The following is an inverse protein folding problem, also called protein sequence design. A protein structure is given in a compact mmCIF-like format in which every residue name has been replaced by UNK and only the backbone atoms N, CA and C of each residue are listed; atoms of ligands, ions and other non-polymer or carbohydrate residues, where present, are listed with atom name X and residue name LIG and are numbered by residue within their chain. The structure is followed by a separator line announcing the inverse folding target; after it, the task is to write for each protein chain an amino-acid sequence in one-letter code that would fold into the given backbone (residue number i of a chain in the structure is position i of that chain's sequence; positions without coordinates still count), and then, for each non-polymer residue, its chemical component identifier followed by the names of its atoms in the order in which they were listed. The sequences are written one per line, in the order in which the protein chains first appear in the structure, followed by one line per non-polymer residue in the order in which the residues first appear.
data_IF_544156666335
#
_entry.id   IF_544156666335
#
_cell.length_a   1.000
_cell.length_b   1.000
_cell.length_c   1.000
_cell.angle_alpha   90.00
_cell.angle_beta   90.00
_cell.angle_gamma   90.00
#
_symmetry.space_group_name_H-M   'P 1'
#
loop_
_entity.id
_entity.type
_entity.pdbx_description
1 polymer ?
#
# COMPACT_ATOMS: atom_id res chain seq x y z
N UNK A 1 -14.49 16.53 1.83
CA UNK A 1 -14.04 17.97 1.34
C UNK A 1 -13.08 17.65 0.26
N UNK A 2 -11.95 16.79 0.77
CA UNK A 2 -10.68 17.38 -0.16
C UNK A 2 -11.12 16.35 -1.41
N UNK A 3 -11.91 15.31 -1.51
CA UNK A 3 -11.83 14.73 -3.13
C UNK A 3 -13.08 15.56 -3.75
N UNK A 4 -14.00 16.32 -3.40
CA UNK A 4 -15.17 17.20 -3.61
C UNK A 4 -13.74 18.85 -4.48
N UNK A 5 -12.98 19.13 -3.58
CA UNK A 5 -12.11 20.25 -4.31
C UNK A 5 -11.27 19.52 -4.96
N UNK A 6 -10.82 18.29 -5.59
CA UNK A 6 -10.24 17.51 -6.93
C UNK A 6 -11.15 17.54 -7.69
N UNK A 7 -12.78 17.28 -7.93
CA UNK A 7 -13.50 17.59 -8.58
C UNK A 7 -13.79 16.21 -8.99
N UNK A 8 -13.63 15.30 -7.51
CA UNK A 8 -14.08 13.93 -7.58
C UNK A 8 -15.73 13.70 -7.66
N UNK A 9 -16.32 12.78 -8.42
CA UNK A 9 -18.05 13.10 -8.57
C UNK A 9 -18.62 11.77 -8.42
N UNK A 10 -17.81 10.76 -9.14
CA UNK A 10 -18.22 9.54 -8.67
C UNK A 10 -16.67 8.26 -8.55
N UNK A 11 -16.59 7.77 -7.16
CA UNK A 11 -15.84 6.88 -6.75
C UNK A 11 -15.77 5.38 -6.63
N UNK A 12 -15.04 4.74 -6.86
CA UNK A 12 -14.82 3.72 -6.24
C UNK A 12 -13.91 3.78 -4.54
N UNK A 13 -15.60 3.21 -4.01
CA UNK A 13 -14.40 3.04 -2.32
C UNK A 13 -14.03 1.58 -2.63
N UNK A 14 -12.79 1.09 -2.73
CA UNK A 14 -12.39 0.16 -2.43
C UNK A 14 -11.71 -0.35 -1.11
N UNK A 15 -11.89 -1.94 -0.46
CA UNK A 15 -11.23 -1.73 1.30
C UNK A 15 -10.98 -3.46 1.15
N UNK A 16 -10.52 -3.99 2.09
CA UNK A 16 -10.59 -4.97 2.69
C UNK A 16 -11.68 -5.91 3.07
N UNK A 17 -11.37 -6.89 3.69
CA UNK A 17 -12.79 -7.86 4.38
C UNK A 17 -13.22 -7.18 5.40
N UNK A 18 -13.58 -7.69 6.35
CA UNK A 18 -14.88 -7.24 7.15
C UNK A 18 -14.31 -6.39 8.56
N UNK A 19 -12.89 -5.96 8.48
CA UNK A 19 -12.52 -5.16 9.89
C UNK A 19 -12.92 -4.13 9.84
N UNK A 20 -12.94 -3.73 8.15
CA UNK A 20 -13.13 -1.85 7.84
C UNK A 20 -14.48 -1.57 8.13
N UNK A 21 -15.32 -2.69 7.55
CA UNK A 21 -17.06 -2.67 7.82
C UNK A 21 -17.41 -3.18 8.91
N UNK A 22 -16.71 -4.14 9.51
CA UNK A 22 -17.07 -4.02 11.24
C UNK A 22 -16.62 -2.82 12.47
N UNK A 23 -15.88 -2.13 11.76
CA UNK A 23 -15.09 -0.83 12.65
C UNK A 23 -15.97 0.29 12.21
N UNK A 24 -17.16 0.25 11.34
CA UNK A 24 -17.99 1.13 10.88
C UNK A 24 -17.23 2.25 10.29
N UNK A 25 -15.89 1.87 9.90
CA UNK A 25 -15.12 3.00 8.58
C UNK A 25 -15.90 3.07 7.56
N UNK A 26 -15.78 2.16 6.81
CA UNK A 26 -16.68 2.28 5.68
C UNK A 26 -17.90 3.58 5.33
N UNK A 27 -19.28 2.89 6.51
CA UNK A 27 -20.19 3.51 6.84
C UNK A 27 -19.97 5.31 6.95
N UNK A 28 -18.96 5.73 7.76
CA UNK A 28 -17.96 6.77 7.99
C UNK A 28 -17.50 7.37 6.60
N UNK A 29 -16.66 6.83 5.98
CA UNK A 29 -16.78 6.99 4.69
C UNK A 29 -17.68 7.65 3.52
N UNK A 30 -18.54 6.32 3.16
CA UNK A 30 -19.82 7.12 2.62
C UNK A 30 -20.69 8.19 3.10
N UNK A 31 -20.59 7.87 3.80
CA UNK A 31 -21.70 8.95 4.95
C UNK A 31 -20.55 10.63 4.26
N UNK A 32 -19.63 10.39 4.77
CA UNK A 32 -18.67 11.57 4.15
C UNK A 32 -18.52 12.21 2.63
N UNK A 33 -18.59 11.06 1.59
CA UNK A 33 -18.98 11.17 0.41
C UNK A 33 -20.28 11.66 -0.27
N UNK A 34 -21.35 11.36 0.70
CA UNK A 34 -22.57 11.65 0.04
C UNK A 34 -23.01 13.03 0.73
N UNK A 35 -22.41 13.39 1.99
CA UNK A 35 -22.28 14.68 2.47
C UNK A 35 -22.04 16.18 1.37
N UNK A 36 -20.68 15.04 0.56
CA UNK A 36 -20.13 16.26 -0.14
C UNK A 36 -20.98 16.18 -1.71
N UNK A 37 -22.00 15.08 -1.89
CA UNK A 37 -22.11 14.99 -3.42
C UNK A 37 -21.90 14.27 -4.38
N UNK A 38 -21.30 13.40 -3.58
CA UNK A 38 -19.99 12.25 -4.28
C UNK A 38 -20.48 10.96 -4.30
N UNK A 39 -20.99 10.63 -5.75
CA UNK A 39 -21.29 9.24 -5.57
C UNK A 39 -20.77 7.95 -5.80
N UNK A 40 -20.55 7.00 -4.81
CA UNK A 40 -20.05 5.89 -4.49
C UNK A 40 -20.34 4.64 -4.74
N UNK A 41 -19.18 3.70 -5.30
CA UNK A 41 -19.52 1.85 -5.25
C UNK A 41 -18.18 1.49 -4.41
N UNK A 42 -19.19 0.60 -4.34
CA UNK A 42 -17.94 -0.22 -2.70
C UNK A 42 -17.64 -1.59 -3.61
N UNK A 43 -16.22 -1.64 -3.41
CA UNK A 43 -15.44 -2.91 -3.96
C UNK A 43 -14.84 -3.49 -2.41
N UNK A 44 -15.76 -4.28 -1.67
CA UNK A 44 -14.31 -4.97 -0.95
C UNK A 44 -13.87 -6.57 -1.02
N UNK A 45 -13.24 -7.30 0.01
CA UNK A 45 -12.94 -7.99 -0.38
C UNK A 45 -11.28 -8.73 -0.57
N UNK A 46 -10.83 -7.55 -0.53
CA UNK A 46 -9.20 -7.87 -0.81
C UNK A 46 -8.48 -8.39 0.33
N UNK A 47 -7.80 -9.52 -0.04
CA UNK A 47 -7.07 -10.30 1.14
C UNK A 47 -5.61 -9.69 0.66
N UNK A 48 -4.81 -10.32 2.08
CA UNK A 48 -3.10 -9.90 2.03
C UNK A 48 -3.04 -10.78 0.58
N UNK A 49 -1.61 -9.96 -0.29
CA UNK A 49 -1.52 -10.52 -1.31
C UNK A 49 -2.81 -10.37 -2.61
N UNK A 50 -2.63 -9.23 -2.75
CA UNK A 50 -4.15 -9.17 -3.63
C UNK A 50 -4.27 -9.51 -4.91
N UNK A 51 -5.52 -10.00 -4.97
CA UNK A 51 -5.74 -11.12 -6.38
C UNK A 51 -6.54 -10.58 -7.76
N UNK A 52 -5.55 -10.96 -8.71
CA UNK A 52 -5.84 -10.42 -10.22
C UNK A 52 -7.26 -10.24 -10.39
N UNK A 53 -8.05 -11.19 -9.75
CA UNK A 53 -9.59 -11.61 -10.13
C UNK A 53 -10.28 -10.13 -9.36
N UNK A 54 -10.15 -10.13 -8.41
CA UNK A 54 -10.94 -8.69 -7.50
C UNK A 54 -10.34 -7.32 -8.30
N UNK A 55 -9.56 -7.36 -8.91
CA UNK A 55 -8.35 -6.34 -9.52
C UNK A 55 -9.56 -6.48 -10.90
N UNK A 56 -9.65 -6.85 -11.64
CA UNK A 56 -10.30 -7.59 -12.92
C UNK A 56 -11.88 -6.73 -12.31
N UNK A 57 -12.23 -7.69 -10.91
CA UNK A 57 -13.94 -6.88 -11.63
C UNK A 57 -13.58 -5.29 -10.87
N UNK A 58 -12.90 -4.96 -9.99
CA UNK A 58 -12.45 -3.39 -9.71
C UNK A 58 -12.51 -2.76 -11.18
N UNK A 59 -11.75 -3.22 -12.10
CA UNK A 59 -11.49 -2.64 -13.65
C UNK A 59 -12.91 -2.24 -14.34
N UNK A 60 -13.67 -3.36 -14.08
CA UNK A 60 -15.11 -3.79 -14.52
C UNK A 60 -16.36 -2.78 -14.01
N UNK A 61 -16.16 -2.48 -12.77
CA UNK A 61 -16.95 -1.45 -12.27
C UNK A 61 -16.57 0.23 -12.47
N UNK A 62 -15.40 0.14 -12.76
CA UNK A 62 -14.89 1.34 -12.83
C UNK A 62 -15.49 2.06 -14.02
N UNK A 63 -15.20 0.90 -15.59
CA UNK A 63 -15.63 1.27 -17.09
C UNK A 63 -17.25 1.33 -16.89
N UNK A 64 -17.77 0.22 -16.33
CA UNK A 64 -19.45 0.17 -16.73
C UNK A 64 -19.81 1.86 -15.41
N UNK A 65 -19.29 2.00 -14.42
CA UNK A 65 -20.13 3.16 -13.21
C UNK A 65 -19.23 4.20 -13.75
N UNK A 66 -18.65 4.72 -14.95
CA UNK A 66 -17.92 6.01 -15.03
C UNK A 66 -16.98 6.49 -13.89
N UNK A 67 -16.12 5.82 -13.17
CA UNK A 67 -15.94 6.33 -11.83
C UNK A 67 -14.68 7.02 -12.37
N UNK A 68 -14.28 8.18 -11.73
CA UNK A 68 -13.64 9.17 -12.18
C UNK A 68 -12.65 9.15 -11.17
N UNK A 69 -12.54 8.43 -9.60
CA UNK A 69 -11.59 8.45 -8.64
C UNK A 69 -11.65 7.22 -8.36
N UNK A 70 -10.46 6.44 -6.94
CA UNK A 70 -10.35 5.41 -6.27
C UNK A 70 -10.09 6.16 -4.97
N UNK A 71 -10.73 5.81 -3.82
CA UNK A 71 -10.53 5.31 -2.65
C UNK A 71 -10.02 4.39 -2.00
N UNK A 72 -8.74 4.26 -1.73
CA UNK A 72 -8.60 2.66 -1.23
C UNK A 72 -8.95 2.99 0.12
N UNK A 73 -9.52 2.37 0.96
CA UNK A 73 -9.73 2.54 2.51
C UNK A 73 -8.56 0.74 3.28
N UNK A 74 -7.76 0.54 3.68
CA UNK A 74 -7.16 0.26 4.25
C UNK A 74 -5.54 0.02 3.81
N UNK A 75 -4.68 -0.71 4.13
CA UNK A 75 -3.29 -1.31 4.16
C UNK A 75 -2.65 -1.55 2.87
N UNK A 76 -1.18 -1.99 2.76
CA UNK A 76 -0.78 -2.08 1.66
C UNK A 76 -1.35 -3.00 0.59
N UNK A 77 -2.09 -4.14 0.35
CA UNK A 77 -2.83 -4.88 -0.54
C UNK A 77 -3.74 -4.21 -0.99
N UNK A 78 -4.99 -3.27 -0.05
CA UNK A 78 -5.65 -2.78 -0.83
C UNK A 78 -5.09 -1.48 -1.81
N UNK A 79 -4.02 -1.23 -1.37
CA UNK A 79 -3.38 0.38 -2.12
C UNK A 79 -2.89 -0.42 -3.16
N UNK A 80 -2.19 -1.30 -3.34
CA UNK A 80 -1.97 -1.84 -4.45
C UNK A 80 -3.07 -2.62 -5.54
N UNK A 81 -3.98 -3.16 -5.19
CA UNK A 81 -5.48 -3.40 -5.45
C UNK A 81 -5.93 -2.33 -6.53
N UNK A 82 -6.18 -1.30 -5.61
CA UNK A 82 -6.75 0.22 -6.29
C UNK A 82 -5.91 1.04 -7.23
N UNK A 83 -4.24 0.42 -7.34
CA UNK A 83 -3.59 0.64 -8.15
C UNK A 83 -3.68 0.47 -9.47
N UNK A 84 -3.69 -1.18 -8.89
CA UNK A 84 -3.73 -2.16 -10.09
C UNK A 84 -5.66 -1.93 -10.65
N UNK A 85 -6.56 -1.43 -10.04
CA UNK A 85 -7.73 -1.07 -10.81
C UNK A 85 -7.97 -0.01 -11.55
N UNK A 86 -6.74 1.43 -11.13
CA UNK A 86 -6.85 2.53 -12.06
C UNK A 86 -6.02 2.55 -12.86
N UNK A 87 -4.85 1.65 -12.89
CA UNK A 87 -4.27 1.26 -14.59
C UNK A 87 -5.51 1.00 -15.12
N UNK A 88 -6.02 -0.48 -15.16
CA UNK A 88 -6.78 -1.27 -15.99
C UNK A 88 -7.88 -0.36 -16.40
N UNK A 89 -8.51 0.64 -15.34
CA UNK A 89 -9.37 1.03 -15.73
C UNK A 89 -9.27 1.60 -17.36
N UNK A 90 -8.21 2.46 -17.08
CA UNK A 90 -7.36 3.28 -18.73
C UNK A 90 -7.49 2.89 -19.68
N UNK A 91 -6.87 1.90 -19.52
CA UNK A 91 -6.57 0.18 -20.92
C UNK A 91 -7.67 -0.59 -21.48
N UNK A 92 -7.78 -0.70 -23.00
CA UNK A 92 -8.16 -1.83 -23.39
C UNK A 92 -8.26 -3.18 -22.93
N UNK A 93 -7.05 -3.42 -22.84
CA UNK A 93 -6.72 -5.07 -22.54
C UNK A 93 -6.63 -5.34 -21.35
N UNK A 94 -6.13 -6.56 -21.12
CA UNK A 94 -6.23 -7.21 -19.78
C UNK A 94 -5.25 -6.24 -19.10
N UNK A 95 -5.76 -6.03 -17.46
CA UNK A 95 -4.99 -4.83 -16.57
C UNK A 95 -3.75 -6.42 -16.63
N UNK A 96 -3.55 -7.21 -16.67
CA UNK A 96 -2.22 -8.08 -16.29
C UNK A 96 -1.36 -7.98 -17.20
N UNK A 97 -1.45 -7.83 -18.38
CA UNK A 97 -0.62 -6.99 -19.55
C UNK A 97 0.29 -6.36 -19.11
N UNK A 98 -0.18 -5.03 -18.10
CA UNK A 98 0.58 -4.12 -17.53
C UNK A 98 1.59 -4.58 -16.85
N UNK A 99 1.11 -5.70 -16.07
CA UNK A 99 2.19 -6.66 -15.21
C UNK A 99 3.53 -6.81 -16.07
N UNK A 100 3.20 -7.72 -17.18
CA UNK A 100 4.28 -8.06 -17.96
C UNK A 100 4.80 -8.02 -18.89
N UNK A 101 4.46 -6.60 -19.55
CA UNK A 101 5.06 -5.52 -21.19
C UNK A 101 5.76 -4.42 -20.02
N UNK A 102 5.64 -4.02 -18.61
CA UNK A 102 5.28 -2.65 -18.02
C UNK A 102 5.10 -1.51 -18.96
N UNK A 103 4.08 -1.12 -19.61
CA UNK A 103 3.77 -0.16 -20.22
C UNK A 103 3.36 0.76 -19.21
N UNK A 104 4.22 2.01 -19.56
CA UNK A 104 3.89 3.20 -19.08
C UNK A 104 3.06 4.67 -19.69
N UNK A 105 2.66 4.30 -21.07
CA UNK A 105 2.49 5.12 -21.30
C UNK A 105 0.72 5.12 -22.03
N UNK A 106 -0.26 5.88 -21.10
CA UNK A 106 -1.52 5.49 -20.53
C UNK A 106 -2.13 6.58 -19.39
N UNK A 107 -3.17 6.62 -19.41
CA UNK A 107 -4.04 7.27 -18.33
C UNK A 107 -4.20 6.21 -17.04
N UNK A 108 -4.07 6.77 -15.95
CA UNK A 108 -4.49 6.45 -14.49
C UNK A 108 -5.36 7.24 -14.14
N UNK A 109 -6.38 6.35 -13.25
CA UNK A 109 -7.58 7.17 -12.58
C UNK A 109 -6.85 7.44 -10.80
N UNK A 110 -6.85 9.22 -10.76
CA UNK A 110 -6.71 9.43 -9.54
C UNK A 110 -6.84 8.55 -8.31
N UNK A 111 -6.63 8.31 -7.46
CA UNK A 111 -6.06 7.43 -6.50
C UNK A 111 -5.92 7.82 -4.91
N UNK A 112 -7.05 8.14 -3.54
CA UNK A 112 -6.92 8.69 -2.97
C UNK A 112 -6.61 7.12 -1.85
N UNK A 113 -6.37 7.49 -0.54
CA UNK A 113 -6.06 6.18 0.27
C UNK A 113 -6.36 7.04 2.12
N UNK A 114 -7.25 6.05 2.63
CA UNK A 114 -7.08 6.08 3.99
C UNK A 114 -6.72 4.55 4.61
N UNK A 115 -5.53 5.16 5.21
CA UNK A 115 -4.44 4.13 5.68
C UNK A 115 -4.82 3.37 6.90
N UNK A 116 -5.18 2.27 7.50
CA UNK A 116 -5.64 1.81 8.41
C UNK A 116 -4.13 1.08 8.77
N UNK A 117 -2.90 0.68 7.66
CA UNK A 117 -2.21 -0.59 8.09
C UNK A 117 -1.05 0.13 8.03
N UNK A 118 -0.32 1.06 8.36
CA UNK A 118 1.30 1.52 8.04
C UNK A 118 2.22 0.36 8.08
N UNK A 119 2.74 -0.04 6.72
CA UNK A 119 3.78 -1.02 6.49
C UNK A 119 4.63 -0.86 5.48
N UNK A 120 3.70 -0.77 4.04
CA UNK A 120 4.40 -1.34 2.56
C UNK A 120 4.49 0.58 2.50
N UNK A 121 4.08 1.37 2.73
CA UNK A 121 4.51 2.52 2.36
C UNK A 121 3.77 3.22 0.68
N UNK A 122 2.92 2.50 0.78
CA UNK A 122 2.32 1.95 -0.80
C UNK A 122 1.47 3.19 -0.86
N UNK A 123 0.85 4.09 -0.14
CA UNK A 123 -0.07 5.42 0.34
C UNK A 123 0.88 6.58 -0.59
N UNK A 124 2.20 6.24 -0.72
CA UNK A 124 3.34 7.50 -1.12
C UNK A 124 3.81 6.56 -2.29
N UNK A 125 4.22 5.52 -2.67
CA UNK A 125 4.80 5.41 -3.70
C UNK A 125 4.49 4.77 -4.84
N UNK A 126 4.79 4.78 -5.97
CA UNK A 126 4.53 4.47 -7.38
C UNK A 126 4.76 3.01 -7.77
N UNK A 127 4.69 2.18 -6.65
CA UNK A 127 4.72 0.89 -7.15
C UNK A 127 3.61 0.11 -6.47
N UNK A 128 2.79 -1.28 -7.35
CA UNK A 128 2.09 -1.86 -6.58
C UNK A 128 2.70 -3.41 -7.37
N UNK A 129 1.99 -4.46 -6.55
CA UNK A 129 2.44 -6.07 -6.60
C UNK A 129 0.74 -6.90 -6.23
N UNK A 130 0.81 -7.17 -6.98
CA UNK A 130 -0.63 -8.05 -7.77
C UNK A 130 -0.09 -9.75 -7.76
N UNK A 131 -0.90 -10.49 -7.19
CA UNK A 131 -1.11 -11.83 -7.14
C UNK A 131 -1.93 -12.65 -8.66
N UNK A 132 -1.18 -13.56 -9.17
CA UNK A 132 -2.14 -14.13 -10.23
C UNK A 132 -2.59 -15.11 -10.17
N UNK A 133 -3.21 -15.97 -9.31
CA UNK A 133 -3.42 -17.22 -9.03
C UNK A 133 -3.71 -18.32 -10.05
N UNK A 134 -3.70 -17.94 -11.28
CA UNK A 134 -4.42 -18.49 -12.40
C UNK A 134 -2.70 -18.76 -13.03
N UNK A 135 -1.41 -18.12 -12.65
CA UNK A 135 -0.22 -18.26 -13.60
C UNK A 135 0.52 -19.14 -11.69
N UNK A 136 0.17 -18.76 -11.22
CA UNK A 136 0.88 -19.02 -9.19
C UNK A 136 2.03 -17.54 -9.37
N UNK A 137 1.84 -16.58 -9.88
CA UNK A 137 2.42 -15.90 -10.28
C UNK A 137 2.70 -14.74 -9.04
N UNK A 138 3.30 -13.95 -8.69
CA UNK A 138 2.71 -12.80 -7.71
C UNK A 138 4.23 -11.27 -8.68
N UNK A 139 3.41 -10.51 -8.97
CA UNK A 139 4.59 -9.64 -9.55
C UNK A 139 4.05 -8.04 -9.44
N UNK A 140 5.73 -7.23 -9.31
CA UNK A 140 5.81 -5.90 -8.87
C UNK A 140 5.00 -5.00 -10.36
N UNK A 141 4.26 -3.88 -10.28
CA UNK A 141 4.59 -2.60 -11.02
C UNK A 141 4.41 -1.32 -10.73
N UNK A 142 5.67 -0.65 -11.91
CA UNK A 142 5.58 0.87 -11.45
C UNK A 142 5.08 1.62 -12.43
N UNK A 143 4.69 2.79 -11.97
CA UNK A 143 3.91 3.98 -12.88
C UNK A 143 3.87 4.88 -11.60
N UNK A 144 4.31 6.09 -12.33
CA UNK A 144 4.58 7.23 -11.29
C UNK A 144 3.12 8.05 -11.34
N UNK A 145 2.66 7.89 -12.38
CA UNK A 145 1.37 8.53 -12.35
C UNK A 145 -0.03 7.56 -11.37
N UNK A 146 0.18 6.52 -10.85
CA UNK A 146 -0.52 5.81 -9.82
C UNK A 146 -0.09 6.06 -8.12
N UNK A 147 0.79 6.95 -8.20
CA UNK A 147 0.61 7.05 -6.87
C UNK A 147 -0.25 8.55 -6.20
N UNK A 148 -0.73 7.92 -5.20
CA UNK A 148 -2.01 8.38 -4.30
C UNK A 148 -1.97 9.72 -4.36
N UNK A 149 -3.05 10.49 -4.99
CA UNK A 149 -2.96 12.14 -4.66
C UNK A 149 -3.08 12.91 -3.17
N UNK A 150 -3.26 11.80 -2.30
CA UNK A 150 -3.87 11.95 -1.28
C UNK A 150 -3.87 10.77 -0.40
N UNK A 151 -2.93 10.90 0.49
CA UNK A 151 -2.99 9.70 1.48
C UNK A 151 -4.09 10.63 3.46
N UNK A 152 -4.73 10.57 3.61
CA UNK A 152 -5.37 10.29 5.07
C UNK A 152 -4.44 9.18 6.05
N UNK A 153 -3.85 9.75 6.88
CA UNK A 153 -3.10 9.08 7.52
C UNK A 153 -3.74 9.86 8.91
N UNK A 154 -4.65 8.78 9.72
CA UNK A 154 -5.45 9.21 11.18
C UNK A 154 -4.55 8.02 11.59
N UNK A 155 -3.43 8.22 12.89
CA UNK A 155 -2.99 6.95 14.00
C UNK A 155 -3.85 6.26 14.68
N UNK A 156 -5.33 6.85 14.86
CA UNK A 156 -6.28 6.10 15.70
C UNK A 156 -7.32 5.03 14.88
N UNK A 157 -7.01 5.04 13.55
CA UNK A 157 -7.19 4.07 12.61
C UNK A 157 -6.49 2.72 12.73
N UNK A 158 -5.60 2.87 13.80
CA UNK A 158 -4.41 1.85 13.88
C UNK A 158 -4.49 1.12 15.32
N UNK A 159 -5.34 1.63 15.75
CA UNK A 159 -5.30 1.31 17.69
C UNK A 159 -5.66 -0.29 17.75
N UNK A 160 -6.86 -0.85 16.77
CA UNK A 160 -7.17 -2.17 16.75
C UNK A 160 -6.46 -3.01 15.95
N UNK A 161 -5.39 -2.83 15.43
CA UNK A 161 -4.71 -3.65 14.86
C UNK A 161 -3.60 -4.50 15.87
N UNK A 162 -4.04 -5.81 15.71
CA UNK A 162 -3.60 -6.94 15.99
C UNK A 162 -1.84 -7.12 16.20
N UNK A 163 -1.01 -7.43 17.70
CA UNK A 163 0.21 -7.05 17.57
C UNK A 163 1.26 -7.91 16.74
N UNK A 164 0.80 -8.67 15.86
CA UNK A 164 1.12 -9.70 14.82
C UNK A 164 1.02 -8.46 13.49
N UNK A 165 0.19 -7.94 13.26
CA UNK A 165 0.19 -7.26 12.55
C UNK A 165 1.40 -6.24 12.65
N UNK A 166 0.98 -5.38 13.43
CA UNK A 166 1.91 -4.25 14.06
C UNK A 166 3.49 -4.78 13.94
N UNK A 167 3.78 -5.61 14.33
CA UNK A 167 5.07 -6.33 14.36
C UNK A 167 5.37 -6.59 12.68
N UNK A 168 5.09 -7.36 12.03
CA UNK A 168 4.98 -7.71 10.38
C UNK A 168 5.03 -6.03 9.98
N UNK A 169 3.93 -5.21 10.05
CA UNK A 169 4.61 -3.74 9.06
C UNK A 169 5.91 -3.26 9.99
N UNK A 170 6.40 -2.82 10.88
CA UNK A 170 7.19 -2.79 11.70
C UNK A 170 8.58 -3.21 10.49
N UNK A 171 8.59 -4.41 10.44
CA UNK A 171 9.39 -5.35 9.84
C UNK A 171 9.65 -5.11 8.20
N UNK A 172 8.60 -4.92 7.71
CA UNK A 172 8.49 -4.37 6.40
C UNK A 172 9.21 -3.02 6.25
N UNK A 173 8.68 -2.40 7.19
CA UNK A 173 9.12 -0.96 6.87
C UNK A 173 11.28 -0.76 7.43
N UNK A 174 11.12 -1.81 8.12
CA UNK A 174 12.96 -1.96 8.04
C UNK A 174 13.55 -2.37 7.46
N UNK A 175 12.85 -3.27 6.60
CA UNK A 175 13.53 -4.61 5.78
C UNK A 175 13.70 -2.88 4.43
N UNK A 176 12.76 -2.17 4.12
CA UNK A 176 12.34 -1.51 3.02
C UNK A 176 14.03 -0.97 2.89
N UNK A 177 14.34 -0.21 4.68
CA UNK A 177 15.62 0.74 5.16
C UNK A 177 16.38 -0.25 4.55
N UNK A 178 17.35 -1.42 5.03
CA UNK A 178 18.03 -2.19 4.74
C UNK A 178 18.31 -2.46 3.39
N UNK A 179 17.30 -2.59 3.08
CA UNK A 179 17.58 -3.00 1.27
C UNK A 179 18.22 -1.83 0.49
N UNK A 180 18.03 -0.71 1.00
CA UNK A 180 18.51 0.45 0.38
C UNK A 180 19.59 0.75 1.14
N UNK A 181 19.65 0.39 2.18
CA UNK A 181 21.13 0.95 2.97
C UNK A 181 22.27 0.15 2.69
N UNK A 182 22.37 -1.13 2.36
CA UNK A 182 23.22 -2.50 1.63
C UNK A 182 22.96 -2.28 0.74
N UNK A 183 23.92 -1.55 0.46
CA UNK A 183 24.36 -1.83 -1.33
C UNK A 183 25.82 -1.17 -1.70
N UNK A 184 26.32 -1.56 -2.96
CA UNK A 184 27.68 -1.17 -3.34
C UNK A 184 27.74 0.14 -3.56
N UNK A 185 27.16 0.78 -3.59
CA UNK A 185 27.50 2.57 -3.37
C UNK A 185 28.30 3.21 -2.78
N UNK A 186 29.18 3.82 -3.06
CA UNK A 186 29.95 4.74 -1.98
C UNK A 186 28.68 5.26 -0.76
N UNK A 187 29.62 6.29 -0.13
CA UNK A 187 28.65 6.92 0.92
C UNK A 187 27.85 8.09 -0.02
N UNK A 188 26.66 8.13 0.23
CA UNK A 188 25.72 9.04 0.10
C UNK A 188 25.11 9.74 1.66
N UNK A 189 25.78 10.89 2.18
CA UNK A 189 25.54 11.06 3.44
C UNK A 189 24.22 11.73 3.63
N UNK A 190 23.78 12.09 3.02
CA UNK A 190 22.20 12.67 2.91
C UNK A 190 21.13 11.91 2.99
N UNK A 191 21.11 10.83 2.15
CA UNK A 191 20.67 9.37 2.39
C UNK A 191 20.60 8.31 3.64
N UNK A 192 22.22 8.37 3.52
CA UNK A 192 22.61 7.26 4.53
C UNK A 192 22.32 7.51 5.99
N UNK A 193 22.14 9.30 6.27
CA UNK A 193 21.69 10.21 7.50
C UNK A 193 19.92 10.10 8.05
N UNK A 194 19.20 9.55 6.86
CA UNK A 194 18.01 9.66 6.41
C UNK A 194 17.27 8.24 7.19
N UNK A 195 18.56 7.19 6.33
CA UNK A 195 18.02 5.69 6.54
C UNK A 195 17.90 5.51 8.18
N UNK A 196 19.28 5.98 8.29
CA UNK A 196 19.75 5.90 9.98
C UNK A 196 18.83 6.28 10.94
N UNK A 197 18.31 7.83 10.52
CA UNK A 197 17.16 8.53 11.23
C UNK A 197 15.67 7.49 11.53
N UNK A 198 15.45 7.71 10.64
CA UNK A 198 14.11 6.17 10.24
C UNK A 198 14.39 4.94 11.06
N UNK A 199 15.30 4.26 11.02
CA UNK A 199 15.60 2.99 11.53
C UNK A 199 15.60 3.12 12.95
N UNK A 200 16.40 4.07 13.54
CA UNK A 200 16.39 4.44 15.27
C UNK A 200 14.93 4.90 15.42
N UNK A 201 13.78 5.55 14.81
CA UNK A 201 12.54 5.78 15.18
C UNK A 201 11.92 4.57 15.17
N UNK A 202 11.59 3.84 14.17
CA UNK A 202 11.27 2.52 14.41
C UNK A 202 11.45 1.71 15.60
N UNK A 203 12.97 1.81 15.57
CA UNK A 203 13.41 0.70 16.79
C UNK A 203 13.02 1.34 18.27
N UNK A 204 12.98 2.71 18.20
CA UNK A 204 12.44 3.69 19.67
C UNK A 204 11.05 2.80 19.71
N UNK A 205 9.96 3.17 18.80
CA UNK A 205 8.87 3.15 18.18
C UNK A 205 8.12 1.83 18.56
N UNK A 206 8.56 1.00 18.57
CA UNK A 206 8.13 -0.65 18.11
C UNK A 206 8.06 -0.83 19.34
N UNK A 207 8.69 -0.83 20.37
CA UNK A 207 8.63 -1.82 21.92
C UNK A 207 7.43 -0.69 22.33
N UNK A 208 7.06 0.41 22.44
CA UNK A 208 6.09 1.39 22.95
C UNK A 208 4.73 1.19 21.93
N UNK A 209 4.71 0.91 21.30
CA UNK A 209 3.16 0.85 20.23
C UNK A 209 2.98 -0.56 20.54
N UNK A 210 4.14 -1.81 20.38
CA UNK A 210 3.41 -3.10 20.93
C UNK A 210 3.45 -3.11 22.50
N UNK A 211 3.49 -2.59 23.83
CA UNK A 211 3.29 -2.43 24.42
C UNK A 211 2.35 -1.91 25.40
N UNK A 212 1.64 -0.59 24.42
CA UNK A 212 0.50 0.26 24.57
C UNK A 212 -0.07 0.27 22.74
N UNK A 213 -0.89 -0.25 22.49
CA UNK A 213 -1.11 -0.46 21.29
C UNK A 213 -2.14 0.89 20.41
N UNK A 214 -2.82 1.70 21.66
CA UNK A 214 -3.20 2.59 21.35
C UNK A 214 -2.68 4.55 22.04
N UNK A 215 -1.14 3.84 22.33
CA UNK A 215 -0.44 5.30 22.06
C UNK A 215 -0.09 5.82 20.98
N UNK A 216 -1.11 6.98 20.69
CA UNK A 216 -1.24 7.82 19.63
C UNK A 216 0.25 8.67 18.92
N UNK A 217 1.11 8.85 20.07
CA UNK A 217 2.13 9.28 19.38
C UNK A 217 3.55 8.28 18.73
N UNK A 218 3.46 7.03 19.37
CA UNK A 218 4.06 5.93 18.41
C UNK A 218 3.52 5.68 17.55
N UNK A 219 2.00 5.32 17.04
CA UNK A 219 1.25 5.06 15.47
C UNK A 219 1.58 6.31 15.34
N UNK A 220 1.49 7.40 15.32
CA UNK A 220 1.82 8.88 14.12
C UNK A 220 3.35 8.56 14.06
N UNK A 221 4.14 8.28 14.63
CA UNK A 221 5.38 8.22 14.08
C UNK A 221 5.80 7.14 13.24
N UNK A 222 5.43 6.03 14.09
CA UNK A 222 5.28 4.59 12.65
C UNK A 222 4.57 5.28 11.43
N UNK A 223 3.45 5.66 11.52
CA UNK A 223 2.67 5.67 10.17
C UNK A 223 3.50 6.86 9.41
N UNK A 224 4.16 7.84 10.19
CA UNK A 224 5.14 9.13 9.21
C UNK A 224 6.28 8.05 8.91
N UNK A 225 6.76 7.35 9.49
CA UNK A 225 8.26 6.55 9.32
C UNK A 225 7.74 5.46 8.26
N UNK A 226 7.28 4.88 8.09
CA UNK A 226 6.38 3.73 7.17
C UNK A 226 6.38 4.43 5.80
N UNK A 227 5.77 5.56 5.50
CA UNK A 227 5.16 6.54 4.69
C UNK A 227 6.63 6.64 3.82
N UNK A 228 7.46 7.37 4.73
CA UNK A 228 9.17 7.96 4.20
C UNK A 228 9.78 6.62 3.96
N UNK A 229 9.91 5.44 4.25
CA UNK A 229 10.84 4.45 3.77
C UNK A 229 10.20 3.79 2.35
N UNK A 230 9.62 4.23 1.73
CA UNK A 230 8.81 3.76 0.62
C UNK A 230 8.66 4.62 -0.36
N UNK A 231 8.39 5.76 -0.15
CA UNK A 231 8.15 7.19 -1.14
C UNK A 231 9.31 7.49 -2.09
N UNK A 232 10.49 7.21 -1.80
CA UNK A 232 11.36 7.51 -2.76
C UNK A 232 12.88 8.05 -2.30
N UNK A 233 12.34 9.08 -1.10
CA UNK A 233 14.06 10.02 -0.39
C UNK A 233 14.95 8.69 0.02
N UNK A 234 14.90 7.51 0.62
CA UNK A 234 15.39 7.11 1.03
C UNK A 234 16.52 6.09 0.55
N UNK A 235 16.00 6.13 -1.13
CA UNK A 235 16.80 5.98 -2.40
C UNK A 235 17.36 6.39 -2.99
N UNK A 236 17.39 7.58 -2.92
CA UNK A 236 18.11 8.50 -3.98
C UNK A 236 19.69 8.27 -3.50
N UNK A 237 20.21 8.09 -4.78
CA UNK A 237 21.72 7.95 -4.59
C UNK A 237 22.17 6.31 -4.83
N UNK A 238 21.44 5.63 -4.60
CA UNK A 238 21.43 4.59 -3.75
C UNK A 238 21.06 3.36 -5.18
N UNK A 239 21.75 2.14 -5.37
CA UNK A 239 21.00 0.79 -5.64
C UNK A 239 20.06 0.30 -4.80
N UNK A 240 18.87 0.01 -5.40
CA UNK A 240 18.13 -0.79 -4.30
C UNK A 240 18.06 -2.04 -4.62
N UNK A 241 18.64 -3.22 -3.58
CA UNK A 241 18.70 -4.23 -3.23
C UNK A 241 17.39 -5.07 -3.29
N UNK A 242 16.60 -5.52 -4.02
CA UNK A 242 14.70 -6.65 -3.42
C UNK A 242 15.12 -7.86 -3.49
N UNK A 243 16.37 -8.41 -3.51
CA UNK A 243 16.89 -9.87 -3.50
C UNK A 243 16.01 -10.63 -2.90
N UNK A 244 15.99 -9.95 -1.32
CA UNK A 244 15.47 -10.60 -0.47
C UNK A 244 13.83 -10.85 -0.44
N UNK A 245 13.00 -10.01 -0.20
CA UNK A 245 12.05 -9.28 -1.33
C UNK A 245 11.66 -9.78 -2.29
N UNK A 246 12.40 -10.23 -3.17
CA UNK A 246 11.98 -11.19 -4.04
C UNK A 246 11.66 -12.80 -3.51
N UNK A 247 12.69 -13.14 -3.28
CA UNK A 247 12.64 -14.46 -2.34
C UNK A 247 11.14 -14.62 -1.39
N UNK A 248 10.69 -13.58 -1.00
CA UNK A 248 9.71 -13.60 0.04
C UNK A 248 8.48 -13.58 -0.99
N UNK A 249 8.37 -12.74 -1.99
CA UNK A 249 7.29 -13.16 -3.38
C UNK A 249 7.00 -14.37 -3.78
N UNK A 250 8.21 -14.63 -4.19
CA UNK A 250 8.58 -16.38 -4.24
C UNK A 250 7.57 -17.15 -2.96
N UNK A 251 7.97 -16.63 -2.06
CA UNK A 251 7.23 -17.71 -0.50
C UNK A 251 5.42 -17.60 -0.61
N UNK A 252 5.40 -15.95 -0.68
CA UNK A 252 3.90 -16.13 -0.86
C UNK A 252 3.18 -16.03 -1.59
N UNK A 253 3.75 -16.29 -3.07
CA UNK A 253 3.59 -16.69 -4.02
C UNK A 253 2.68 -18.62 -4.11
N UNK A 254 3.35 -19.09 -3.29
CA UNK A 254 3.15 -20.52 -2.97
C UNK A 254 2.73 -21.00 -1.83
N UNK A 255 2.20 -20.25 -0.50
CA UNK A 255 1.53 -19.58 0.11
C UNK A 255 1.04 -18.50 0.60
N UNK A 256 -0.10 -17.90 0.35
CA UNK A 256 -0.56 -16.52 0.01
C UNK A 256 -1.68 -16.10 1.72
N UNK A 257 -1.27 -17.44 2.56
CA UNK A 257 -1.52 -17.18 4.08
C UNK A 257 -0.22 -16.46 4.77
N UNK A 258 1.11 -16.14 4.18
CA UNK A 258 2.43 -15.66 4.72
C UNK A 258 2.03 -14.06 4.61
N UNK A 259 1.83 -13.74 6.05
CA UNK A 259 2.20 -11.95 5.64
C UNK A 259 3.56 -11.59 5.43
N UNK A 260 3.52 -10.64 4.52
CA UNK A 260 4.53 -10.23 3.52
C UNK A 260 5.88 -9.71 4.60
N UNK A 261 5.36 -9.16 5.89
CA UNK A 261 6.18 -8.24 6.76
C UNK A 261 7.33 -9.64 7.74
N UNK A 262 6.12 -10.49 7.52
CA UNK A 262 6.71 -11.99 8.56
C UNK A 262 7.47 -13.10 7.53
N UNK A 263 7.22 -13.20 6.39
CA UNK A 263 7.67 -13.60 5.34
C UNK A 263 9.25 -13.20 5.65
N UNK A 264 9.51 -11.45 5.06
CA UNK A 264 10.54 -11.22 5.20
C UNK A 264 11.38 -10.86 6.46
N UNK A 265 10.69 -11.23 8.10
CA UNK A 265 11.41 -12.00 9.54
C UNK A 265 12.06 -12.43 8.81
N UNK A 266 12.02 -13.55 8.38
CA UNK A 266 12.81 -14.95 8.66
C UNK A 266 13.90 -14.47 6.65
N UNK A 267 13.11 -14.29 5.71
CA UNK A 267 14.20 -14.32 4.39
C UNK A 267 15.46 -13.31 4.87
N UNK A 268 14.97 -12.23 5.88
CA UNK A 268 16.20 -10.87 5.18
C UNK A 268 17.53 -11.24 6.21
N UNK A 269 17.54 -12.10 7.31
CA UNK A 269 18.77 -12.70 8.24
C UNK A 269 20.11 -13.67 7.59
N UNK A 270 18.97 -14.46 6.30
CA UNK A 270 19.66 -15.08 5.20
C UNK A 270 20.70 -14.77 4.67
#
# INVERSE_FOLDING_TARGET
AKLAEAGARRVLVHFGGESARRSGLIDRVGASLDAAGIEHIELGGVRPNPEITLVREGVRLCKEGGVDWILAVGGGSVIDSAKAIANGACVDCDVWELFETKALDHDVLPIAVVLTIPAAGSEASKNTVVSNDELGRKTGYANNAQRPKFAFMNPELTFTLPPFQTAAGLTDMYCHLLERFFDDVGAVPVTDNLNLSLMNTIRAEAPRVLADPENYDARANIMWTGMLCHQGLAGLGRHEDWATRALEHELSALDPSITHGAGLAVTLPI
#
